data_IF_731267978190
#
_entry.id   IF_731267978190
#
_cell.length_a   1.000
_cell.length_b   1.000
_cell.length_c   1.000
_cell.angle_alpha   90.00
_cell.angle_beta   90.00
_cell.angle_gamma   90.00
#
_symmetry.space_group_name_H-M   'P 1'
#
loop_
_entity.id
_entity.type
_entity.pdbx_description
1 polymer ?
#
# COMPACT_ATOMS: atom_id res chain seq x y z
N UNK A 1 8.34 -52.80 -64.53
CA UNK A 1 8.51 -52.79 -65.55
C UNK A 1 9.54 -51.51 -66.44
N UNK A 2 10.91 -52.69 -65.75
CA UNK A 2 11.90 -52.11 -66.68
C UNK A 2 11.78 -50.92 -67.97
N UNK A 3 12.78 -50.94 -68.41
CA UNK A 3 14.54 -50.98 -68.45
C UNK A 3 15.47 -49.68 -67.91
N UNK A 4 16.57 -49.50 -67.53
CA UNK A 4 17.87 -48.81 -67.67
C UNK A 4 18.29 -48.85 -69.39
N UNK A 5 18.60 -48.56 -70.08
CA UNK A 5 20.44 -48.74 -70.31
C UNK A 5 21.20 -47.38 -70.82
N UNK A 6 22.60 -46.60 -70.75
CA UNK A 6 23.85 -47.90 -70.72
C UNK A 6 24.41 -46.44 -70.71
N UNK A 7 25.57 -46.88 -70.28
CA UNK A 7 27.32 -46.04 -70.77
C UNK A 7 27.69 -46.62 -71.85
N UNK A 8 28.57 -46.03 -72.82
CA UNK A 8 30.03 -46.11 -72.36
C UNK A 8 31.22 -44.68 -73.15
N UNK A 9 32.13 -44.67 -72.40
CA UNK A 9 33.53 -45.45 -73.16
C UNK A 9 34.59 -44.25 -73.36
N UNK A 10 35.87 -44.02 -73.22
CA UNK A 10 36.63 -43.81 -74.14
C UNK A 10 37.20 -42.45 -73.44
N UNK A 11 38.38 -42.98 -72.76
CA UNK A 11 40.12 -43.55 -72.99
C UNK A 11 41.29 -42.67 -73.83
N UNK A 12 41.99 -42.36 -72.56
CA UNK A 12 43.63 -42.43 -72.76
C UNK A 12 43.77 -41.07 -73.65
N UNK A 13 44.64 -39.98 -72.60
CA UNK A 13 45.73 -40.26 -73.17
C UNK A 13 46.78 -39.12 -71.94
N UNK A 14 48.06 -39.71 -71.22
CA UNK A 14 49.63 -39.67 -70.74
C UNK A 14 50.56 -38.87 -71.18
N UNK A 15 50.35 -37.84 -71.48
CA UNK A 15 51.94 -37.98 -70.93
C UNK A 15 53.16 -36.94 -70.04
N UNK A 16 53.77 -37.25 -69.49
CA UNK A 16 54.84 -36.91 -69.12
C UNK A 16 55.73 -35.83 -68.76
N UNK A 17 55.95 -35.61 -67.32
CA UNK A 17 57.23 -34.98 -66.90
C UNK A 17 57.73 -33.45 -67.49
N UNK A 18 57.91 -32.78 -67.03
CA UNK A 18 59.14 -32.40 -66.13
C UNK A 18 59.10 -31.55 -64.95
N UNK A 19 59.58 -31.63 -63.78
CA UNK A 19 60.44 -30.62 -63.04
C UNK A 19 61.11 -29.91 -63.31
N UNK A 20 61.18 -28.71 -63.11
CA UNK A 20 62.58 -28.00 -61.92
C UNK A 20 61.94 -27.20 -61.60
N UNK A 21 62.94 -26.85 -59.74
CA UNK A 21 63.12 -25.96 -59.25
C UNK A 21 62.59 -25.50 -58.08
N UNK A 22 63.00 -25.30 -56.93
CA UNK A 22 62.92 -24.68 -55.80
C UNK A 22 62.65 -23.10 -55.67
N UNK A 23 61.55 -22.76 -54.79
CA UNK A 23 60.91 -21.71 -55.16
C UNK A 23 60.58 -21.96 -53.38
N UNK A 24 61.45 -20.68 -52.29
CA UNK A 24 61.30 -20.50 -51.03
C UNK A 24 59.85 -19.95 -50.95
N UNK A 25 59.00 -21.14 -50.36
CA UNK A 25 57.43 -21.03 -50.15
C UNK A 25 57.87 -20.56 -48.63
N UNK A 26 57.39 -19.62 -47.80
CA UNK A 26 56.94 -18.92 -46.87
C UNK A 26 55.75 -19.54 -46.63
N UNK A 27 56.22 -20.45 -44.89
CA UNK A 27 55.26 -21.47 -44.32
C UNK A 27 53.05 -20.78 -44.29
N UNK A 28 52.49 -21.56 -44.48
CA UNK A 28 51.40 -20.57 -44.14
C UNK A 28 51.39 -20.18 -42.74
N UNK A 29 50.19 -19.10 -42.82
CA UNK A 29 50.44 -18.07 -41.55
C UNK A 29 49.24 -18.91 -41.02
N UNK A 30 49.23 -19.19 -39.49
CA UNK A 30 48.45 -19.94 -38.87
C UNK A 30 47.39 -19.34 -38.60
N UNK A 31 46.08 -19.20 -38.60
CA UNK A 31 44.81 -18.76 -37.80
C UNK A 31 44.64 -18.02 -36.54
N UNK A 32 44.43 -16.79 -36.84
CA UNK A 32 44.59 -15.94 -35.64
C UNK A 32 43.90 -17.03 -34.13
N UNK A 33 44.53 -17.17 -32.97
CA UNK A 33 44.17 -17.39 -31.87
C UNK A 33 42.55 -16.92 -31.82
N UNK A 34 41.88 -17.67 -31.31
CA UNK A 34 39.97 -16.98 -30.60
C UNK A 34 40.79 -15.60 -29.70
N UNK A 35 40.23 -14.27 -29.75
CA UNK A 35 40.26 -13.48 -28.88
C UNK A 35 39.73 -14.00 -27.63
N UNK A 36 40.55 -13.93 -26.57
CA UNK A 36 39.55 -14.41 -25.49
C UNK A 36 38.65 -13.51 -24.62
N UNK A 37 37.15 -14.29 -24.94
CA UNK A 37 36.44 -13.25 -23.95
C UNK A 37 36.87 -12.82 -22.81
N UNK A 38 36.71 -11.11 -23.20
CA UNK A 38 36.83 -9.95 -21.94
C UNK A 38 36.24 -10.53 -21.00
N UNK A 39 37.11 -11.04 -19.91
CA UNK A 39 36.92 -10.41 -18.58
C UNK A 39 35.88 -9.53 -18.19
N UNK A 40 34.91 -9.63 -17.82
CA UNK A 40 33.82 -8.68 -17.45
C UNK A 40 34.08 -8.06 -16.23
N UNK A 41 35.07 -7.55 -16.08
CA UNK A 41 36.05 -6.81 -15.10
C UNK A 41 34.95 -5.61 -14.27
N UNK A 42 35.84 -4.88 -13.35
CA UNK A 42 35.02 -4.40 -12.18
C UNK A 42 34.55 -3.02 -12.55
N UNK A 43 34.08 -3.18 -14.05
CA UNK A 43 32.87 -2.67 -14.52
C UNK A 43 31.81 -2.89 -14.13
N UNK A 44 31.40 -4.08 -14.29
CA UNK A 44 29.98 -4.61 -14.43
C UNK A 44 29.75 -4.79 -12.60
N UNK A 45 30.83 -4.79 -12.00
CA UNK A 45 31.00 -5.05 -10.53
C UNK A 45 30.07 -3.85 -9.98
N UNK A 46 30.79 -2.67 -10.12
CA UNK A 46 30.09 -1.26 -9.89
C UNK A 46 28.94 -1.24 -10.24
N UNK A 47 28.50 -1.46 -11.82
CA UNK A 47 27.24 -1.46 -12.17
C UNK A 47 25.99 -1.92 -11.28
N UNK A 48 26.39 -3.63 -10.95
CA UNK A 48 25.71 -3.97 -10.03
C UNK A 48 25.60 -3.55 -8.88
N UNK A 49 26.81 -2.92 -8.15
CA UNK A 49 26.46 -2.16 -6.63
C UNK A 49 26.02 -1.21 -6.78
N UNK A 50 25.99 -0.23 -7.53
CA UNK A 50 25.32 0.68 -7.98
C UNK A 50 23.53 0.31 -7.75
N UNK A 51 23.22 -0.73 -8.67
CA UNK A 51 21.92 -1.17 -8.55
C UNK A 51 21.19 -1.21 -7.37
N UNK A 52 22.07 -2.35 -6.77
CA UNK A 52 21.91 -2.88 -5.13
C UNK A 52 21.98 -1.89 -4.14
N UNK A 53 22.80 -0.78 -4.38
CA UNK A 53 22.38 0.56 -3.47
C UNK A 53 20.89 1.25 -3.77
N UNK A 54 20.58 1.24 -5.24
CA UNK A 54 19.27 2.06 -5.18
C UNK A 54 18.25 1.47 -4.63
N UNK A 55 18.30 -0.28 -4.56
CA UNK A 55 17.41 -1.21 -4.41
C UNK A 55 17.16 -1.27 -2.75
N UNK A 56 17.97 -1.27 -2.15
CA UNK A 56 18.45 -1.27 -1.20
C UNK A 56 17.75 0.68 -0.46
N UNK A 57 18.32 1.60 -0.81
CA UNK A 57 17.84 2.71 -0.54
C UNK A 57 16.17 2.89 -0.65
N UNK A 58 15.58 1.92 -1.99
CA UNK A 58 14.07 1.88 -2.20
C UNK A 58 13.56 1.13 -1.14
N UNK A 59 14.41 0.01 -0.51
CA UNK A 59 13.59 -0.42 0.52
C UNK A 59 13.53 0.29 1.65
N UNK A 60 14.67 0.82 1.86
CA UNK A 60 14.93 1.70 3.17
C UNK A 60 13.48 2.93 3.43
N UNK A 61 13.11 3.43 2.32
CA UNK A 61 12.33 4.13 2.05
C UNK A 61 11.25 4.09 1.95
N UNK A 62 10.69 2.38 1.42
CA UNK A 62 9.48 2.32 1.56
C UNK A 62 9.28 1.41 2.94
N UNK A 63 9.91 1.32 3.82
CA UNK A 63 9.71 0.86 5.16
C UNK A 63 10.02 1.66 6.11
N UNK A 64 10.41 3.13 5.64
CA UNK A 64 10.62 4.49 6.67
C UNK A 64 8.86 5.02 6.50
N UNK A 65 8.32 4.52 5.12
CA UNK A 65 6.98 5.32 5.04
C UNK A 65 6.09 4.24 5.51
N UNK A 66 6.09 2.70 5.02
CA UNK A 66 4.95 2.16 5.87
C UNK A 66 5.44 2.44 7.69
N UNK A 67 6.48 2.61 7.97
CA UNK A 67 6.46 2.59 9.70
C UNK A 67 5.88 3.74 10.07
N UNK A 68 6.08 4.67 9.72
CA UNK A 68 5.87 6.43 10.07
C UNK A 68 4.72 7.06 9.56
N UNK A 69 4.49 6.39 8.43
CA UNK A 69 3.06 7.78 7.90
C UNK A 69 1.97 6.62 7.65
N UNK A 70 1.63 5.30 7.49
CA UNK A 70 0.35 4.33 6.81
C UNK A 70 0.87 3.02 7.76
N UNK A 71 -0.30 2.92 8.61
CA UNK A 71 -0.37 1.65 8.75
C UNK A 71 -1.92 1.20 8.91
N UNK A 72 -1.79 -0.27 8.44
CA UNK A 72 -3.43 -0.85 7.92
C UNK A 72 -3.98 -1.29 9.86
N UNK A 73 -5.06 -1.32 9.74
CA UNK A 73 -6.26 -1.81 10.79
C UNK A 73 -7.11 -2.40 10.36
N UNK A 74 -7.27 -3.47 11.30
CA UNK A 74 -8.24 -4.81 10.41
C UNK A 74 -9.75 -4.40 11.63
N UNK A 75 -10.42 -4.29 11.18
CA UNK A 75 -12.01 -4.06 11.46
C UNK A 75 -12.78 -4.60 12.42
N UNK A 76 -12.91 -5.69 14.00
CA UNK A 76 -13.31 -6.57 14.25
C UNK A 76 -14.58 -5.97 14.68
N UNK A 77 -15.64 -5.30 15.08
CA UNK A 77 -16.21 -4.58 15.36
C UNK A 77 -17.62 -3.84 14.44
N UNK A 78 -18.96 -4.58 15.27
CA UNK A 78 -19.99 -3.60 13.85
C UNK A 78 -20.03 -1.82 14.41
N UNK A 79 -19.35 -1.69 15.07
CA UNK A 79 -19.70 -0.49 15.79
C UNK A 79 -19.55 0.71 14.76
N UNK A 80 -19.18 0.57 13.83
CA UNK A 80 -18.89 1.69 12.66
C UNK A 80 -20.17 1.32 11.44
N UNK A 81 -20.97 -0.05 11.19
CA UNK A 81 -21.59 -0.12 10.28
C UNK A 81 -22.56 0.81 10.06
N UNK A 82 -22.81 1.15 9.02
CA UNK A 82 -22.74 0.57 7.59
C UNK A 82 -21.29 1.54 6.58
N UNK A 83 -20.30 2.28 7.57
CA UNK A 83 -19.77 2.75 6.98
C UNK A 83 -18.11 1.65 6.80
N UNK A 84 -17.84 1.41 7.65
CA UNK A 84 -16.63 0.10 7.92
C UNK A 84 -17.67 -1.21 8.44
N UNK A 85 -17.38 -2.29 7.79
CA UNK A 85 -18.13 -2.94 8.22
C UNK A 85 -17.18 -4.40 8.79
N UNK A 86 -17.29 -5.86 9.76
CA UNK A 86 -16.59 -6.56 10.13
C UNK A 86 -15.92 -7.00 8.98
N UNK A 87 -14.54 -7.14 9.70
CA UNK A 87 -13.39 -7.44 8.37
C UNK A 87 -12.74 -6.68 7.51
N UNK A 88 -13.72 -5.31 7.03
CA UNK A 88 -12.88 -4.19 6.64
C UNK A 88 -11.51 -4.01 6.77
N UNK A 89 -10.69 -3.62 5.96
CA UNK A 89 -9.12 -3.46 6.60
C UNK A 89 -9.01 -2.12 5.90
N UNK A 90 -8.70 -0.91 6.73
CA UNK A 90 -8.15 0.26 6.41
C UNK A 90 -6.83 0.86 6.63
N UNK A 91 -6.06 1.80 5.94
CA UNK A 91 -5.09 2.49 6.02
C UNK A 91 -5.67 3.71 6.55
N UNK A 92 -4.22 3.69 7.93
CA UNK A 92 -4.68 4.83 8.46
C UNK A 92 -3.34 5.49 8.32
N UNK A 93 -4.00 7.43 8.26
CA UNK A 93 -2.38 7.92 7.65
C UNK A 93 -2.62 9.14 9.51
N UNK A 94 -1.04 8.46 9.87
CA UNK A 94 -0.36 8.91 11.09
C UNK A 94 0.04 9.96 11.16
N UNK A 95 0.16 10.82 10.32
CA UNK A 95 0.65 11.88 10.12
C UNK A 95 -0.20 13.21 9.90
N UNK A 96 -1.41 12.61 9.84
CA UNK A 96 -2.51 13.35 9.41
C UNK A 96 -2.82 15.00 10.30
N UNK A 97 -2.47 14.37 11.12
CA UNK A 97 -2.98 15.62 12.16
C UNK A 97 -1.44 16.33 12.81
N UNK A 98 -0.46 15.88 12.70
CA UNK A 98 0.69 16.83 12.80
C UNK A 98 0.36 18.07 11.31
N UNK A 99 0.14 17.53 10.71
CA UNK A 99 0.07 18.40 9.42
C UNK A 99 -1.03 19.27 9.66
N UNK A 100 -2.22 19.03 9.77
CA UNK A 100 -3.41 19.66 9.70
C UNK A 100 -4.58 19.42 10.90
N UNK A 101 -5.24 20.54 11.38
CA UNK A 101 -6.43 20.27 12.52
C UNK A 101 -7.43 18.63 12.29
N UNK A 102 -7.56 18.28 13.52
CA UNK A 102 -9.20 17.14 13.39
C UNK A 102 -10.17 17.99 13.06
N UNK A 103 -10.72 17.35 11.55
CA UNK A 103 -12.07 18.16 11.27
C UNK A 103 -13.31 17.38 11.61
N UNK A 104 -14.49 18.03 11.88
CA UNK A 104 -15.78 16.95 11.88
C UNK A 104 -16.00 15.97 10.88
N UNK A 105 -16.53 14.75 10.99
CA UNK A 105 -16.64 13.88 10.09
C UNK A 105 -15.53 12.88 9.90
N UNK A 106 -14.03 13.05 10.23
CA UNK A 106 -12.98 12.64 10.34
C UNK A 106 -13.46 10.98 11.10
N UNK A 107 -12.82 10.10 10.59
CA UNK A 107 -13.02 8.78 10.72
C UNK A 107 -11.56 8.67 11.40
N UNK A 108 -11.04 8.20 12.30
CA UNK A 108 -10.31 8.23 13.09
C UNK A 108 -10.05 7.09 14.31
N UNK A 109 -8.45 6.63 14.45
CA UNK A 109 -8.20 5.41 15.21
C UNK A 109 -7.51 6.51 16.35
N UNK A 110 -8.18 5.69 17.75
CA UNK A 110 -7.58 6.65 18.66
C UNK A 110 -6.94 5.12 19.57
N UNK A 111 -6.79 5.50 20.56
CA UNK A 111 -6.03 4.67 21.74
C UNK A 111 -7.53 4.17 23.14
N UNK A 112 -7.63 3.20 23.01
CA UNK A 112 -8.95 3.08 23.39
C UNK A 112 -9.03 3.77 25.12
N UNK A 113 -9.78 4.43 25.86
CA UNK A 113 -9.53 5.40 26.90
C UNK A 113 -10.35 4.41 28.08
N UNK A 114 -9.56 4.89 29.39
CA UNK A 114 -10.58 3.90 30.58
C UNK A 114 -12.28 4.00 30.56
N UNK A 115 -12.44 2.77 30.90
CA UNK A 115 -13.61 2.56 30.49
C UNK A 115 -14.16 1.96 29.52
N UNK A 116 -13.41 1.71 28.29
CA UNK A 116 -13.20 0.44 26.92
C UNK A 116 -13.75 -0.71 27.26
N UNK A 117 -13.89 -1.12 26.71
CA UNK A 117 -13.63 -3.13 26.79
C UNK A 117 -12.53 -3.17 27.08
N UNK A 118 -12.23 -4.31 28.04
CA UNK A 118 -10.99 -4.99 28.42
C UNK A 118 -10.32 -5.66 26.98
N UNK A 119 -9.30 -5.66 26.54
CA UNK A 119 -7.89 -5.99 25.95
C UNK A 119 -8.55 -5.40 24.45
N UNK A 120 -8.76 -4.31 24.17
CA UNK A 120 -8.85 -3.30 23.29
C UNK A 120 -7.81 -2.55 23.34
N UNK A 121 -6.66 -1.96 22.42
CA UNK A 121 -5.70 -1.03 22.69
C UNK A 121 -6.28 0.31 21.49
N UNK A 122 -6.96 -0.05 20.47
CA UNK A 122 -7.31 0.46 19.43
C UNK A 122 -8.66 0.53 19.17
N UNK A 123 -9.42 2.28 19.24
CA UNK A 123 -10.87 2.16 19.09
C UNK A 123 -10.62 3.07 17.38
N UNK A 124 -11.62 2.49 16.67
CA UNK A 124 -12.38 3.14 15.61
C UNK A 124 -13.78 3.87 15.56
N UNK A 125 -13.83 5.59 15.48
CA UNK A 125 -15.09 6.24 15.74
C UNK A 125 -14.62 7.35 14.65
N UNK A 126 -16.47 7.97 14.77
CA UNK A 126 -15.93 9.30 13.72
C UNK A 126 -15.86 10.61 14.64
N UNK A 127 -15.24 11.81 14.38
CA UNK A 127 -15.72 12.44 15.17
C UNK A 127 -16.86 13.56 14.85
N UNK A 128 -17.31 13.79 16.34
CA UNK A 128 -18.45 14.28 15.79
C UNK A 128 -18.77 15.74 16.87
N UNK A 129 -18.01 16.33 17.79
CA UNK A 129 -17.58 17.24 18.46
C UNK A 129 -16.04 17.47 18.17
N UNK A 130 -16.16 19.16 18.34
CA UNK A 130 -14.53 19.91 18.06
C UNK A 130 -14.53 20.18 19.24
N UNK A 131 -13.39 20.63 19.68
CA UNK A 131 -13.04 21.45 20.84
C UNK A 131 -13.91 22.95 21.20
N UNK A 132 -14.02 23.63 22.38
CA UNK A 132 -14.72 24.48 22.36
C UNK A 132 -16.27 24.56 22.61
N UNK A 133 -16.82 23.54 21.36
CA UNK A 133 -17.83 23.01 21.28
C UNK A 133 -19.23 22.17 22.00
N UNK A 134 -20.04 22.30 22.38
CA UNK A 134 -21.27 21.58 23.24
C UNK A 134 -21.89 20.81 22.62
N UNK A 135 -21.88 19.81 22.45
CA UNK A 135 -22.39 18.41 21.55
C UNK A 135 -23.50 18.14 22.88
N UNK A 136 -24.80 17.60 22.28
CA UNK A 136 -25.95 16.85 22.66
C UNK A 136 -26.89 16.16 21.74
N UNK A 137 -27.67 14.99 22.43
CA UNK A 137 -28.56 14.37 21.74
C UNK A 137 -29.91 14.18 21.91
N UNK A 138 -30.94 14.83 21.06
CA UNK A 138 -32.05 14.85 21.72
C UNK A 138 -33.22 14.54 20.95
N UNK A 139 -34.34 13.77 20.62
CA UNK A 139 -35.47 13.06 19.93
C UNK A 139 -34.32 12.72 18.87
N UNK A 140 -33.87 11.85 19.22
CA UNK A 140 -33.38 10.78 17.78
C UNK A 140 -31.85 11.46 16.96
N UNK A 141 -31.57 13.29 17.42
CA UNK A 141 -30.91 14.02 16.62
C UNK A 141 -29.23 14.22 17.40
N UNK A 142 -28.19 14.30 16.77
CA UNK A 142 -27.05 14.95 17.76
C UNK A 142 -27.16 16.81 17.56
N UNK A 143 -26.99 17.48 18.55
CA UNK A 143 -26.98 18.82 18.25
C UNK A 143 -25.23 19.48 18.74
N UNK A 144 -24.77 20.09 18.02
CA UNK A 144 -23.34 21.03 17.93
C UNK A 144 -23.92 22.47 18.74
N UNK A 145 -23.74 22.96 19.33
CA UNK A 145 -23.75 24.15 20.46
C UNK A 145 -25.57 24.93 19.49
N UNK A 146 -26.39 23.86 20.11
CA UNK A 146 -27.91 23.75 19.64
C UNK A 146 -28.58 24.00 18.15
N UNK A 147 -27.07 23.79 17.78
CA UNK A 147 -27.87 23.21 15.85
C UNK A 147 -27.94 21.97 15.91
N UNK A 148 -28.70 21.23 15.49
CA UNK A 148 -28.90 20.35 14.74
C UNK A 148 -27.93 19.81 13.50
N UNK A 149 -26.89 18.48 13.91
CA UNK A 149 -25.93 17.99 12.96
C UNK A 149 -26.64 17.36 11.77
N UNK A 150 -26.36 17.28 10.53
CA UNK A 150 -26.95 17.12 9.28
C UNK A 150 -25.89 16.04 9.35
N UNK A 151 -26.42 14.32 9.59
CA UNK A 151 -25.27 13.49 9.64
C UNK A 151 -25.69 12.51 8.23
N UNK A 152 -25.36 13.01 6.95
CA UNK A 152 -25.55 12.56 5.73
C UNK A 152 -25.11 11.58 5.71
N UNK A 153 -23.71 10.81 6.54
CA UNK A 153 -23.16 9.94 6.20
C UNK A 153 -24.00 8.53 6.95
N UNK A 154 -25.52 8.66 7.86
CA UNK A 154 -25.79 7.73 8.48
C UNK A 154 -27.27 7.26 7.51
N UNK A 155 -27.49 6.02 7.90
CA UNK A 155 -28.61 5.68 6.76
C UNK A 155 -30.14 6.99 7.27
N UNK A 156 -31.14 6.81 6.70
CA UNK A 156 -32.41 7.38 6.72
C UNK A 156 -32.95 6.36 8.00
N UNK A 157 -33.36 7.42 9.02
CA UNK A 157 -34.09 7.26 10.35
C UNK A 157 -32.82 6.08 11.07
N UNK A 158 -31.52 6.43 11.34
CA UNK A 158 -30.97 6.58 12.33
C UNK A 158 -31.14 6.98 13.86
N UNK A 159 -31.66 6.41 14.70
CA UNK A 159 -31.64 7.45 16.32
C UNK A 159 -30.54 7.12 16.96
N UNK A 160 -30.09 8.37 17.42
CA UNK A 160 -29.06 8.71 18.66
C UNK A 160 -29.71 8.34 19.82
N UNK A 161 -29.31 7.53 20.42
CA UNK A 161 -29.98 7.84 22.36
C UNK A 161 -29.46 8.84 22.73
N UNK A 162 -30.16 9.50 23.47
CA UNK A 162 -30.15 10.80 24.32
C UNK A 162 -29.04 11.19 25.25
N UNK A 163 -28.30 12.10 25.37
CA UNK A 163 -27.34 12.46 26.22
C UNK A 163 -27.39 13.63 26.69
N UNK A 164 -26.91 14.02 27.98
CA UNK A 164 -27.18 15.60 28.45
C UNK A 164 -26.03 16.07 27.66
N UNK A 165 -26.04 17.76 27.46
CA UNK A 165 -24.81 18.71 27.32
C UNK A 165 -23.64 18.31 27.62
N UNK A 166 -22.74 18.55 26.78
CA UNK A 166 -20.78 17.85 27.25
C UNK A 166 -20.40 19.46 26.63
N UNK A 167 -19.73 19.88 26.90
CA UNK A 167 -19.16 20.77 26.67
C UNK A 167 -17.67 20.67 26.11
N UNK A 168 -16.71 20.99 25.54
CA UNK A 168 -15.30 19.86 24.94
C UNK A 168 -14.30 21.08 25.53
N UNK A 169 -13.63 20.55 26.24
CA UNK A 169 -12.12 21.35 26.66
C UNK A 169 -11.28 21.28 25.22
N UNK A 170 -10.44 22.56 25.09
CA UNK A 170 -9.44 22.38 24.56
C UNK A 170 -8.81 21.43 24.64
N UNK A 171 -8.02 20.79 22.91
CA UNK A 171 -7.62 19.34 22.28
C UNK A 171 -8.68 18.28 22.55
N UNK A 172 -10.31 18.27 23.16
CA UNK A 172 -10.88 17.08 23.22
C UNK A 172 -11.75 16.91 22.39
N UNK A 173 -12.27 16.23 22.03
CA UNK A 173 -13.40 15.61 20.86
C UNK A 173 -14.18 14.86 21.55
N UNK A 174 -15.11 14.65 20.98
CA UNK A 174 -16.51 13.60 21.16
C UNK A 174 -16.73 13.02 19.95
N UNK A 175 -16.00 11.26 19.67
CA UNK A 175 -16.10 10.71 19.00
C UNK A 175 -17.57 9.54 19.25
N UNK A 176 -17.85 8.91 17.77
CA UNK A 176 -19.39 8.41 17.71
C UNK A 176 -19.48 7.50 16.87
N UNK A 177 -19.77 6.21 17.16
CA UNK A 177 -20.06 5.13 16.33
C UNK A 177 -20.74 5.52 15.23
N UNK A 178 -21.11 5.06 13.74
CA UNK A 178 -21.74 5.33 12.95
C UNK A 178 -23.43 4.45 13.04
N UNK A 179 -22.85 3.13 13.43
CA UNK A 179 -23.56 2.04 14.51
C UNK A 179 -23.89 2.93 15.51
N UNK A 180 -25.37 3.39 15.79
CA UNK A 180 -25.82 4.52 16.88
C UNK A 180 -26.09 3.69 17.74
N UNK A 181 -26.95 2.31 18.14
CA UNK A 181 -27.76 1.68 18.55
C UNK A 181 -26.18 0.30 18.96
N UNK A 182 -25.12 0.31 18.39
CA UNK A 182 -24.34 -0.31 18.76
C UNK A 182 -22.91 0.08 18.51
N UNK A 183 -22.57 0.72 19.44
CA UNK A 183 -21.13 1.68 19.72
C UNK A 183 -20.88 1.87 20.87
N UNK A 184 -20.22 1.34 22.05
CA UNK A 184 -19.38 1.82 22.75
C UNK A 184 -18.43 3.46 22.48
N UNK A 185 -18.79 4.12 22.93
CA UNK A 185 -18.23 5.68 22.24
C UNK A 185 -17.96 6.46 23.17
N UNK A 186 -17.90 7.66 23.00
CA UNK A 186 -17.78 9.00 23.74
C UNK A 186 -19.38 9.26 24.93
N UNK A 187 -20.50 8.55 24.56
CA UNK A 187 -22.04 8.46 25.27
C UNK A 187 -21.40 7.65 26.68
N UNK A 188 -20.34 6.95 26.62
CA UNK A 188 -20.02 6.03 27.59
C UNK A 188 -18.70 5.93 27.93
N UNK A 189 -17.69 6.29 27.14
CA UNK A 189 -16.30 6.77 28.50
C UNK A 189 -16.03 8.67 28.20
N UNK A 190 -16.99 9.07 27.80
CA UNK A 190 -16.65 10.58 27.66
C UNK A 190 -15.26 11.12 26.34
N UNK A 191 -15.18 12.41 26.18
CA UNK A 191 -14.58 12.46 25.01
C UNK A 191 -13.29 12.50 25.11
N UNK A 192 -12.32 12.00 24.20
CA UNK A 192 -10.91 11.97 24.45
C UNK A 192 -9.76 12.82 23.57
N UNK A 193 -8.74 12.82 24.21
CA UNK A 193 -7.70 13.88 24.08
C UNK A 193 -7.26 13.78 22.38
N UNK A 194 -6.82 14.93 21.55
CA UNK A 194 -5.86 14.77 20.44
C UNK A 194 -4.55 14.08 20.52
N UNK A 195 -3.89 13.95 22.16
CA UNK A 195 -2.89 12.72 22.27
C UNK A 195 -3.22 11.22 22.36
N UNK A 196 -4.89 11.41 22.42
CA UNK A 196 -5.22 9.32 22.08
C UNK A 196 -5.21 8.92 20.32
N UNK A 197 -5.40 10.23 19.55
CA UNK A 197 -5.61 9.98 18.38
C UNK A 197 -4.42 9.41 17.50
N UNK A 198 -4.39 8.12 17.13
CA UNK A 198 -3.07 7.31 16.50
C UNK A 198 -2.66 7.99 15.04
N UNK A 199 -3.91 8.58 14.05
CA UNK A 199 -4.50 8.12 12.97
C UNK A 199 -5.44 8.48 12.50
N UNK A 200 -5.97 9.11 10.90
CA UNK A 200 -6.88 9.16 10.30
C UNK A 200 -6.84 8.17 9.03
N UNK A 201 -8.14 7.23 9.38
CA UNK A 201 -8.58 6.23 8.37
C UNK A 201 -8.96 7.45 6.85
N UNK A 202 -8.30 6.65 6.03
CA UNK A 202 -8.31 7.58 4.58
C UNK A 202 -8.59 6.48 3.47
N UNK A 203 -8.24 5.17 3.70
CA UNK A 203 -8.65 4.39 2.62
C UNK A 203 -9.20 3.11 3.02
N UNK A 204 -10.19 2.24 2.85
CA UNK A 204 -10.19 0.84 2.73
C UNK A 204 -9.87 -0.27 1.75
N UNK A 205 -8.83 -0.97 2.05
CA UNK A 205 -7.78 -1.94 1.23
C UNK A 205 -8.76 -3.38 1.04
N UNK A 206 -9.07 -3.63 2.00
CA UNK A 206 -10.20 -4.89 1.64
C UNK A 206 -11.46 -4.95 2.21
N UNK A 207 -12.62 -5.47 1.55
CA UNK A 207 -12.26 -6.44 0.70
C UNK A 207 -12.44 -5.55 -0.83
N UNK A 208 -11.58 -6.05 -1.43
CA UNK A 208 -11.69 -5.40 -2.99
C UNK A 208 -13.09 -4.51 -3.75
N UNK A 209 -13.92 -5.35 -3.30
CA UNK A 209 -15.47 -4.75 -3.68
C UNK A 209 -15.66 -3.16 -3.41
N UNK A 210 -14.95 -3.44 -2.06
CA UNK A 210 -15.44 -2.42 -1.46
C UNK A 210 -14.26 -1.23 -1.17
N UNK A 211 -12.72 -1.51 -2.10
CA UNK A 211 -12.22 -0.32 -2.28
C UNK A 211 -12.38 0.77 -2.12
N UNK A 212 -11.92 2.20 -1.65
CA UNK A 212 -12.16 3.31 -2.16
C UNK A 212 -12.14 4.30 -0.34
N UNK A 213 -12.02 5.49 -0.81
CA UNK A 213 -11.52 6.44 -0.12
C UNK A 213 -12.55 6.78 1.10
N UNK A 214 -12.34 7.88 2.29
CA UNK A 214 -12.88 7.62 3.30
C UNK A 214 -12.78 9.06 3.56
#
# INVERSE_FOLDING_TARGET
>A
MDPLPSSPGGATDVPVVTEPAAGDGEPPEAPPAPESSKKSGPAAFRIAAEWIGLVVLALVIALLIKTFLFQAFFIPSESMVPTLQVHDRVLVNKLSYKLHPVHRGDIVVFKAPEGSDPGIDDLVKRVIGLPGETVSAKNGHVYIDNEELPETYLPKGTITTPFSKVTLLPDHYWVMGDNRGNSKDSRVFGPITKGNIVGRVFFRIWPFSRLGFM
#
